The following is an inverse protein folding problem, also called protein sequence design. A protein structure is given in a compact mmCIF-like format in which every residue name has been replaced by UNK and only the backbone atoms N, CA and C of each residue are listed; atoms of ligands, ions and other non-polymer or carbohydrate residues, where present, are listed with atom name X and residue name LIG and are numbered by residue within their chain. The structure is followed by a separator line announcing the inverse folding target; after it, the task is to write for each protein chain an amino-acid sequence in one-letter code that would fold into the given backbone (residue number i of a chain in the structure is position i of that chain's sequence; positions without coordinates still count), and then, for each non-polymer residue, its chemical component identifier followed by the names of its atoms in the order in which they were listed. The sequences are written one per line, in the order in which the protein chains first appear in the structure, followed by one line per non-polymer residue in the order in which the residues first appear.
data_IF_389318981159
#
_entry.id   IF_389318981159
#
_cell.length_a   1.000
_cell.length_b   1.000
_cell.length_c   1.000
_cell.angle_alpha   90.00
_cell.angle_beta   90.00
_cell.angle_gamma   90.00
#
_symmetry.space_group_name_H-M   'P 1'
#
loop_
_entity.id
_entity.type
_entity.pdbx_description
1 polymer ?
#
# COMPACT_ATOMS: atom_id res chain seq x y z
N UNK A 1 1.63 -3.43 -10.60
CA UNK A 1 0.72 -4.52 -9.34
C UNK A 1 2.09 -4.29 -8.76
N UNK A 2 2.53 -4.46 -7.32
CA UNK A 2 2.54 -3.83 -6.12
C UNK A 2 4.45 -4.25 -5.93
N UNK A 3 4.36 -5.76 -6.83
CA UNK A 3 5.88 -6.02 -6.28
C UNK A 3 6.29 -5.23 -7.57
N UNK A 4 6.39 -4.64 -9.08
CA UNK A 4 7.04 -4.15 -10.03
C UNK A 4 6.72 -3.21 -9.70
N UNK A 5 5.96 -1.96 -8.96
CA UNK A 5 5.89 -0.60 -8.42
C UNK A 5 7.65 -0.71 -7.32
N UNK A 6 7.93 -1.63 -6.65
CA UNK A 6 8.42 -1.56 -5.50
C UNK A 6 9.95 -1.97 -6.43
N UNK A 7 9.97 -2.55 -7.12
CA UNK A 7 11.10 -3.13 -8.15
C UNK A 7 11.44 -1.92 -8.65
N UNK A 8 10.50 -0.70 -9.39
CA UNK A 8 10.95 0.35 -10.20
C UNK A 8 11.74 1.65 -8.99
N UNK A 9 10.73 1.43 -7.91
CA UNK A 9 11.76 2.17 -6.68
C UNK A 9 12.99 1.94 -6.26
N UNK A 10 13.58 0.84 -6.71
CA UNK A 10 14.41 0.21 -6.05
C UNK A 10 14.44 -0.08 -4.10
N UNK A 11 12.96 -0.20 -4.23
CA UNK A 11 12.67 -0.62 -2.74
C UNK A 11 13.23 -1.93 -2.57
N UNK A 12 13.55 -2.35 -1.14
CA UNK A 12 13.76 -3.77 -1.13
C UNK A 12 12.11 -4.51 -1.00
N UNK A 13 12.37 -5.69 -1.88
CA UNK A 13 11.17 -6.44 -1.71
C UNK A 13 11.75 -7.78 -0.84
N UNK A 14 12.56 -8.02 -0.35
CA UNK A 14 12.82 -9.09 0.40
C UNK A 14 12.71 -9.01 1.89
N UNK A 15 12.29 -9.68 2.55
CA UNK A 15 12.02 -9.80 4.35
C UNK A 15 10.60 -8.85 4.29
N UNK A 16 10.05 -8.23 3.53
CA UNK A 16 8.70 -7.76 3.71
C UNK A 16 7.90 -8.75 4.38
N UNK A 17 6.57 -8.28 5.04
CA UNK A 17 5.37 -8.90 5.37
C UNK A 17 4.08 -8.44 4.64
N UNK A 18 3.43 -8.89 3.86
CA UNK A 18 2.13 -9.06 3.31
C UNK A 18 1.06 -9.40 4.36
N UNK A 19 0.65 -8.30 4.99
CA UNK A 19 -0.63 -8.95 6.00
C UNK A 19 -2.04 -8.62 4.94
N UNK A 20 -3.21 -9.84 5.27
CA UNK A 20 -4.24 -9.64 4.47
C UNK A 20 -5.19 -10.33 4.97
N UNK A 21 -6.71 -10.60 4.79
CA UNK A 21 -7.50 -10.60 5.52
C UNK A 21 -7.66 -12.03 5.28
N UNK A 22 -8.95 -12.81 5.41
CA UNK A 22 -9.03 -14.18 5.27
C UNK A 22 -9.85 -14.67 4.11
N UNK A 23 -9.63 -13.55 3.16
CA UNK A 23 -10.18 -13.82 1.78
C UNK A 23 -8.98 -15.13 0.95
N UNK A 24 -10.51 -15.75 0.58
CA UNK A 24 -9.59 -17.22 -0.31
C UNK A 24 -8.67 -16.43 -1.69
N UNK A 25 -8.72 -15.52 -1.73
CA UNK A 25 -7.37 -15.50 -3.28
C UNK A 25 -5.98 -15.32 -2.47
N UNK A 26 -6.45 -14.65 -1.14
CA UNK A 26 -4.89 -14.98 -0.47
C UNK A 26 -4.12 -16.28 -0.21
N UNK A 27 -5.56 -17.14 -0.31
CA UNK A 27 -4.72 -18.40 0.14
C UNK A 27 -4.54 -19.31 -1.58
N UNK A 28 -4.86 -18.68 -2.17
CA UNK A 28 -4.88 -19.74 -3.76
C UNK A 28 -2.84 -19.71 -3.88
N UNK A 29 -2.99 -21.07 -4.52
CA UNK A 29 -2.25 -21.37 -4.64
C UNK A 29 -1.20 -20.50 -6.24
N UNK A 30 -1.65 -19.55 -6.72
CA UNK A 30 -0.74 -18.94 -7.73
C UNK A 30 -0.82 -17.90 -6.62
N UNK A 31 -1.27 -17.10 -5.89
CA UNK A 31 -1.19 -16.33 -5.21
C UNK A 31 0.33 -16.43 -3.72
N UNK A 32 0.12 -17.73 -3.61
CA UNK A 32 1.64 -18.31 -2.31
C UNK A 32 2.61 -18.62 -3.40
N UNK A 33 2.68 -19.23 -4.64
CA UNK A 33 3.55 -19.34 -5.27
C UNK A 33 4.72 -17.80 -5.60
N UNK A 34 3.11 -16.73 -6.10
CA UNK A 34 3.84 -15.07 -6.37
C UNK A 34 4.87 -14.81 -5.38
N UNK A 35 4.30 -15.10 -4.29
CA UNK A 35 4.95 -14.29 -3.03
C UNK A 35 6.08 -14.79 -2.07
N UNK A 36 5.68 -16.56 -2.46
CA UNK A 36 7.44 -17.33 -1.77
C UNK A 36 8.95 -17.00 -2.76
N UNK A 37 7.85 -16.86 -4.21
CA UNK A 37 9.28 -16.50 -5.07
C UNK A 37 9.58 -15.24 -4.90
N UNK A 38 9.30 -14.10 -4.30
CA UNK A 38 9.63 -12.95 -4.01
C UNK A 38 10.23 -12.33 -2.92
N UNK A 39 10.19 -13.98 -2.14
CA UNK A 39 10.21 -13.92 -0.35
C UNK A 39 9.65 -13.37 0.42
N UNK A 40 8.70 -12.97 0.09
CA UNK A 40 7.26 -11.80 0.58
C UNK A 40 6.85 -12.54 1.99
N UNK A 41 7.16 -12.76 3.40
CA UNK A 41 5.58 -13.41 4.16
C UNK A 41 4.80 -13.05 4.46
N UNK A 42 3.94 -13.95 3.82
CA UNK A 42 2.09 -14.21 3.67
C UNK A 42 1.83 -13.98 5.94
N UNK A 43 1.00 -12.95 6.13
CA UNK A 43 0.23 -13.47 7.49
C UNK A 43 -1.08 -12.86 7.06
N UNK A 44 -1.83 -13.58 7.71
CA UNK A 44 -3.83 -13.69 7.54
C UNK A 44 -4.15 -13.07 8.94
N UNK A 45 -4.97 -12.17 8.93
CA UNK A 45 -5.64 -11.72 10.16
C UNK A 45 -6.32 -13.01 10.30
N UNK A 46 -6.82 -12.83 11.64
CA UNK A 46 -6.98 -14.16 12.35
C UNK A 46 -8.48 -13.43 12.98
N UNK A 47 -8.51 -12.13 13.09
CA UNK A 47 -9.45 -11.67 14.36
C UNK A 47 -10.04 -9.90 13.04
N UNK A 48 -11.32 -9.70 13.18
CA UNK A 48 -11.82 -8.33 12.45
C UNK A 48 -10.87 -7.27 12.80
N UNK A 49 -10.57 -7.14 14.14
CA UNK A 49 -9.54 -5.85 14.40
C UNK A 49 -7.92 -5.93 13.83
N UNK A 50 -7.86 -6.73 12.62
CA UNK A 50 -6.45 -6.65 12.57
C UNK A 50 -6.42 -6.30 10.94
N UNK A 51 -7.82 -6.44 10.61
CA UNK A 51 -7.63 -5.31 9.19
C UNK A 51 -8.19 -4.02 8.96
N UNK A 52 -8.32 -2.76 9.94
CA UNK A 52 -9.00 -1.87 10.42
C UNK A 52 -8.28 -0.63 9.45
N UNK A 53 -6.64 -1.05 9.08
CA UNK A 53 -6.28 -0.21 8.92
C UNK A 53 -6.67 -0.19 7.16
N UNK A 54 -6.34 -1.33 6.20
CA UNK A 54 -7.26 -1.84 4.75
C UNK A 54 -8.55 -1.23 4.76
N UNK A 55 -8.91 -1.76 5.24
CA UNK A 55 -10.67 -0.88 5.51
C UNK A 55 -11.18 0.45 5.72
N UNK A 56 -9.97 1.11 6.59
CA UNK A 56 -9.68 2.75 6.34
C UNK A 56 -9.56 3.39 5.01
N UNK A 57 -8.76 2.44 4.49
CA UNK A 57 -8.30 3.30 3.13
C UNK A 57 -9.03 2.97 2.03
N UNK A 58 -9.96 1.35 2.05
CA UNK A 58 -10.92 1.34 0.82
C UNK A 58 -12.34 2.01 1.20
N UNK A 59 -12.51 2.14 2.53
CA UNK A 59 -13.71 3.20 2.86
C UNK A 59 -13.30 4.58 2.82
N UNK A 60 -12.53 5.24 2.78
CA UNK A 60 -11.97 6.26 2.10
C UNK A 60 -12.46 6.48 0.77
N UNK A 61 -11.15 5.83 -0.10
CA UNK A 61 -11.43 5.66 -1.25
C UNK A 61 -12.59 5.36 -1.76
N UNK A 62 -13.62 4.34 -1.84
CA UNK A 62 -15.08 4.32 -1.59
C UNK A 62 -16.25 5.96 -1.85
N UNK A 63 -16.17 5.92 -0.32
CA UNK A 63 -17.17 7.00 0.49
C UNK A 63 -16.69 8.38 0.01
N UNK A 64 -15.23 8.73 -0.40
CA UNK A 64 -14.99 10.12 -0.27
C UNK A 64 -14.71 10.54 -1.98
N UNK A 65 -14.54 9.42 -2.70
CA UNK A 65 -13.60 9.46 -3.92
C UNK A 65 -14.41 9.40 -5.12
N UNK A 66 -15.18 7.76 -5.07
CA UNK A 66 -15.50 6.95 -5.97
C UNK A 66 -17.05 7.40 -6.08
N UNK A 67 -17.67 7.04 -4.93
CA UNK A 67 -19.00 7.49 -4.77
C UNK A 67 -19.46 9.13 -5.26
N UNK A 68 -18.40 9.79 -4.70
CA UNK A 68 -18.73 11.71 -5.12
C UNK A 68 -18.21 11.58 -6.90
N UNK A 69 -17.79 10.56 -7.53
CA UNK A 69 -17.41 10.76 -8.71
C UNK A 69 -18.29 10.14 -9.47
N UNK A 70 -19.82 9.74 -8.82
CA UNK A 70 -20.58 9.14 -9.70
C UNK A 70 -20.22 7.54 -10.36
N UNK A 71 -19.64 7.43 -9.73
CA UNK A 71 -19.02 5.55 -10.63
C UNK A 71 -20.01 4.70 -10.30
N UNK A 72 -20.57 4.26 -11.28
CA UNK A 72 -22.09 3.45 -11.50
C UNK A 72 -21.73 1.85 -12.11
N UNK A 73 -19.99 2.13 -12.68
CA UNK A 73 -20.20 0.74 -14.10
C UNK A 73 -18.86 0.04 -13.64
N UNK A 74 -17.99 -0.52 -13.43
CA UNK A 74 -16.78 -1.46 -13.83
C UNK A 74 -16.18 -0.55 -14.61
N UNK A 75 -16.40 -0.13 -15.79
CA UNK A 75 -15.48 0.74 -16.75
C UNK A 75 -14.99 1.88 -15.91
N UNK A 76 -16.29 2.74 -15.07
CA UNK A 76 -16.38 4.21 -15.00
C UNK A 76 -15.18 3.83 -14.07
N UNK A 77 -15.26 2.42 -12.91
CA UNK A 77 -14.46 2.16 -11.96
C UNK A 77 -13.20 2.41 -12.37
N UNK A 78 -12.50 1.63 -13.43
CA UNK A 78 -11.43 1.55 -14.07
C UNK A 78 -10.52 2.78 -14.36
N UNK A 79 -11.58 3.81 -15.07
CA UNK A 79 -11.13 4.98 -15.18
C UNK A 79 -10.92 6.00 -14.19
N UNK A 80 -11.76 5.97 -13.32
CA UNK A 80 -11.56 7.04 -12.59
C UNK A 80 -10.95 6.09 -11.04
N UNK A 81 -10.62 5.02 -10.57
CA UNK A 81 -9.93 4.47 -9.54
C UNK A 81 -8.71 5.08 -9.47
N UNK A 82 -7.53 5.21 -10.98
CA UNK A 82 -6.39 5.64 -10.68
C UNK A 82 -6.69 7.05 -10.34
N UNK A 83 -7.38 7.90 -10.28
CA UNK A 83 -7.42 9.07 -10.00
C UNK A 83 -7.44 9.98 -8.87
N UNK A 84 -8.56 8.97 -7.97
CA UNK A 84 -8.83 8.63 -6.56
C UNK A 84 -7.62 7.97 -5.83
N UNK A 85 -6.86 7.25 -6.42
CA UNK A 85 -5.65 6.62 -6.02
C UNK A 85 -4.25 7.77 -5.72
N UNK A 86 -4.17 8.92 -6.64
CA UNK A 86 -3.53 9.41 -6.89
C UNK A 86 -3.66 10.69 -6.13
N UNK A 87 -5.15 11.14 -5.72
CA UNK A 87 -5.81 12.17 -5.20
C UNK A 87 -5.00 11.92 -3.55
N UNK A 88 -5.35 10.92 -3.09
CA UNK A 88 -5.29 10.07 -1.73
C UNK A 88 -3.56 10.20 -1.42
N UNK A 89 -2.53 9.82 -2.53
CA UNK A 89 -1.77 9.53 -2.29
C UNK A 89 -1.09 10.69 -1.89
N UNK A 90 -1.30 11.60 -3.06
CA UNK A 90 -0.07 12.98 -3.00
C UNK A 90 -0.99 14.25 -2.61
N UNK A 91 -2.60 14.26 -2.28
CA UNK A 91 -2.72 15.66 -2.13
C UNK A 91 -3.44 15.69 -1.01
N UNK A 92 -3.87 14.12 -0.34
CA UNK A 92 -4.91 14.47 1.37
C UNK A 92 -3.62 14.53 1.85
N UNK A 93 -3.66 15.34 2.76
CA UNK A 93 -2.92 15.31 4.09
C UNK A 93 -3.50 14.08 5.22
N UNK A 94 -2.70 13.82 6.07
CA UNK A 94 -3.11 12.62 7.23
C UNK A 94 -2.78 13.07 8.28
N UNK A 95 -3.63 13.37 9.36
CA UNK A 95 -3.18 13.90 10.86
C UNK A 95 -1.96 13.24 11.83
N UNK A 96 -1.93 11.54 11.29
CA UNK A 96 -1.16 10.69 11.89
C UNK A 96 0.19 10.39 11.40
N UNK A 97 0.17 11.59 10.26
CA UNK A 97 1.48 11.72 9.35
C UNK A 97 2.07 13.27 9.12
N UNK A 98 1.74 13.84 10.64
CA UNK A 98 2.28 14.66 10.67
C UNK A 98 1.53 15.90 9.78
N UNK A 99 0.48 16.01 9.13
CA UNK A 99 -0.32 16.90 7.86
C UNK A 99 0.63 16.29 6.89
N UNK A 100 1.43 15.37 6.52
CA UNK A 100 1.83 15.01 5.06
C UNK A 100 1.15 13.97 4.77
N UNK A 101 1.25 14.08 2.95
CA UNK A 101 0.55 13.19 2.33
C UNK A 101 1.45 11.79 2.35
N UNK A 102 0.82 10.79 2.11
CA UNK A 102 1.33 9.19 2.24
C UNK A 102 2.85 9.08 1.58
N UNK A 103 2.92 9.72 -0.13
CA UNK A 103 3.52 9.97 -0.40
C UNK A 103 5.22 11.00 -0.33
N UNK A 104 4.56 11.77 0.19
CA UNK A 104 5.52 12.48 0.83
C UNK A 104 6.17 12.11 2.32
N UNK A 105 5.47 11.56 3.14
CA UNK A 105 5.89 10.73 4.22
C UNK A 105 7.06 9.31 3.92
N UNK A 106 6.31 8.53 2.78
CA UNK A 106 6.84 7.60 2.80
C UNK A 106 8.78 7.94 1.58
N UNK A 107 8.58 9.00 0.69
CA UNK A 107 9.45 9.96 0.44
C UNK A 107 10.75 10.35 1.56
N UNK A 108 10.17 11.07 2.70
CA UNK A 108 11.23 11.87 3.65
C UNK A 108 11.33 10.39 4.49
N UNK A 109 10.85 9.40 4.98
CA UNK A 109 11.23 7.73 5.34
C UNK A 109 12.31 7.55 4.65
N UNK A 110 11.90 7.02 3.50
CA UNK A 110 13.23 6.71 2.49
C UNK A 110 14.25 7.37 2.53
N UNK A 111 14.05 8.48 2.67
CA UNK A 111 15.86 9.44 2.71
C UNK A 111 16.12 9.49 3.88
N UNK A 112 15.80 9.67 5.01
CA UNK A 112 15.97 9.59 6.48
C UNK A 112 16.80 7.85 6.59
N UNK A 113 15.96 6.76 6.12
CA UNK A 113 16.81 5.81 6.62
C UNK A 113 18.00 5.53 5.58
N UNK A 114 18.32 6.16 4.38
CA UNK A 114 19.73 6.33 3.39
C UNK A 114 20.76 6.85 4.39
N UNK A 115 19.76 8.16 4.57
CA UNK A 115 21.20 8.92 5.62
C UNK A 115 21.49 7.95 6.92
N UNK A 116 20.76 7.81 7.57
CA UNK A 116 21.23 7.16 8.91
C UNK A 116 22.00 5.36 8.49
N UNK A 117 21.91 4.66 7.01
CA UNK A 117 22.51 3.69 6.73
C UNK A 117 24.09 4.36 6.28
N UNK A 118 24.32 5.45 5.62
CA UNK A 118 25.40 5.94 5.13
C UNK A 118 26.60 6.67 6.69
N UNK A 119 25.38 6.72 7.30
CA UNK A 119 26.59 6.97 9.08
C UNK A 119 27.23 6.08 9.80
N UNK A 120 26.85 4.58 8.97
CA UNK A 120 27.32 3.74 9.66
C UNK A 120 29.05 2.77 9.23
N UNK A 121 28.63 3.16 8.13
CA UNK A 121 30.27 2.81 7.44
C UNK A 121 31.58 3.74 7.53
N UNK A 122 31.16 4.73 8.36
CA UNK A 122 32.27 5.48 8.77
C UNK A 122 32.58 5.04 10.15
N UNK A 123 33.40 4.09 10.77
CA UNK A 123 34.03 4.14 11.92
C UNK A 123 34.49 2.77 11.84
#
# INVERSE_FOLDING_TARGET
MAIRFRKSFNHKITGVIFHSDGGGQYHSKEFLKLTGMNHIKNSTAYDVYENPIAERVNGIIKNEYLIPYGVDSFERLQKLLPKAVSLYNNVRPHGSLRFDTPCSFENKFIKNRRNTGQKKVNV
#
